data_IF_813836275089
#
_entry.id   IF_813836275089
#
_cell.length_a   1.000
_cell.length_b   1.000
_cell.length_c   1.000
_cell.angle_alpha   90.00
_cell.angle_beta   90.00
_cell.angle_gamma   90.00
#
_symmetry.space_group_name_H-M   'P 1'
#
loop_
_entity.id
_entity.type
_entity.pdbx_description
1 polymer ?
#
# COMPACT_ATOMS: atom_id res chain seq x y z
N UNK A 1 29.72 10.27 26.45
CA UNK A 1 29.40 10.85 27.81
C UNK A 1 28.39 10.88 28.58
N UNK A 2 28.37 11.06 30.05
CA UNK A 2 27.14 10.59 30.69
C UNK A 2 26.95 12.56 31.21
N UNK A 3 25.54 12.91 31.11
CA UNK A 3 25.47 14.02 31.89
C UNK A 3 25.47 14.15 33.05
N UNK A 4 25.51 12.80 34.10
CA UNK A 4 25.33 12.51 34.87
C UNK A 4 26.14 12.07 35.64
N UNK A 5 26.73 11.98 36.90
CA UNK A 5 27.44 11.35 37.96
C UNK A 5 27.40 9.92 38.23
N UNK A 6 27.91 9.13 38.22
CA UNK A 6 27.85 7.69 38.22
C UNK A 6 26.86 7.39 39.67
N UNK A 7 27.32 8.39 40.81
CA UNK A 7 26.93 8.12 42.11
C UNK A 7 25.07 9.26 42.11
N UNK A 8 25.48 10.44 41.18
CA UNK A 8 23.88 10.83 41.20
C UNK A 8 23.01 10.19 40.78
N UNK A 9 23.26 9.53 39.82
CA UNK A 9 22.26 8.67 38.65
C UNK A 9 21.78 7.86 39.38
N UNK A 10 21.85 6.80 40.97
CA UNK A 10 21.86 5.81 41.66
C UNK A 10 20.50 6.61 42.50
N UNK A 11 20.81 7.71 42.83
CA UNK A 11 19.56 8.38 43.45
C UNK A 11 17.82 8.39 43.31
N UNK A 12 17.11 8.49 43.64
CA UNK A 12 15.96 8.60 43.19
C UNK A 12 15.52 10.06 42.24
N UNK A 13 16.44 11.26 42.73
CA UNK A 13 16.14 12.11 42.08
C UNK A 13 17.05 12.30 40.27
N UNK A 14 17.95 11.38 40.60
CA UNK A 14 18.49 11.25 39.79
C UNK A 14 17.89 10.55 38.20
N UNK A 15 17.38 9.18 39.11
CA UNK A 15 16.61 8.56 37.91
C UNK A 15 15.21 9.05 37.82
N UNK A 16 14.44 10.04 38.41
CA UNK A 16 13.63 10.91 37.93
C UNK A 16 13.74 12.00 36.80
N UNK A 17 14.80 12.96 37.00
CA UNK A 17 15.17 13.27 35.81
C UNK A 17 15.70 12.69 34.61
N UNK A 18 16.35 11.73 34.77
CA UNK A 18 17.07 10.64 33.29
C UNK A 18 15.52 10.11 33.05
N UNK A 19 14.76 9.34 33.39
CA UNK A 19 12.99 9.15 33.00
C UNK A 19 12.42 10.61 32.73
N UNK A 20 12.52 11.63 32.71
CA UNK A 20 11.71 12.95 32.16
C UNK A 20 12.56 12.85 31.10
N UNK A 21 13.75 12.86 31.10
CA UNK A 21 14.82 13.07 29.49
C UNK A 21 14.54 12.30 28.40
N UNK A 22 14.72 10.76 29.33
CA UNK A 22 13.94 9.71 28.39
C UNK A 22 12.56 9.96 27.72
N UNK A 23 11.09 10.31 28.21
CA UNK A 23 10.25 10.80 27.99
C UNK A 23 9.93 11.61 27.41
N UNK A 24 10.79 12.85 27.29
CA UNK A 24 10.64 14.07 26.49
C UNK A 24 11.52 13.50 25.37
N UNK A 25 12.34 12.69 25.19
CA UNK A 25 12.88 11.66 23.68
C UNK A 25 11.83 11.11 23.23
N UNK A 26 11.53 10.38 24.11
CA UNK A 26 10.47 9.05 23.15
C UNK A 26 9.07 10.02 22.21
N UNK A 27 8.58 10.92 23.49
CA UNK A 27 7.71 12.21 22.92
C UNK A 27 8.21 12.74 21.47
N UNK A 28 9.70 13.53 21.23
CA UNK A 28 10.44 14.34 20.39
C UNK A 28 10.24 13.09 19.26
N UNK A 29 10.31 11.96 19.36
CA UNK A 29 10.99 10.91 18.38
C UNK A 29 9.57 10.76 17.48
N UNK A 30 8.16 9.92 18.70
CA UNK A 30 6.93 9.91 18.32
C UNK A 30 6.29 11.03 17.20
N UNK A 31 6.55 12.26 17.76
CA UNK A 31 6.40 13.93 16.48
C UNK A 31 6.82 13.73 15.68
N UNK A 32 7.79 13.04 15.06
CA UNK A 32 8.35 13.56 14.16
C UNK A 32 8.00 12.06 13.38
N UNK A 33 7.88 10.82 14.12
CA UNK A 33 7.23 9.28 13.31
C UNK A 33 5.99 9.71 12.62
N UNK A 34 5.31 10.39 13.55
CA UNK A 34 3.54 10.19 13.07
C UNK A 34 4.07 11.34 11.65
N UNK A 35 4.31 12.21 11.22
CA UNK A 35 4.04 12.75 10.09
C UNK A 35 5.01 12.13 9.00
N UNK A 36 6.14 11.43 9.17
CA UNK A 36 6.64 10.62 8.50
C UNK A 36 5.52 9.29 7.99
N UNK A 37 5.21 8.63 8.92
CA UNK A 37 4.12 7.07 8.58
C UNK A 37 3.20 7.95 7.37
N UNK A 38 2.61 9.39 8.18
CA UNK A 38 1.37 10.20 7.16
C UNK A 38 2.14 9.96 5.71
N UNK A 39 3.23 10.78 5.59
CA UNK A 39 3.87 11.13 4.00
C UNK A 39 4.09 9.70 4.07
N UNK A 40 4.02 8.97 4.33
CA UNK A 40 4.76 7.25 3.54
C UNK A 40 2.98 6.42 3.01
N UNK A 41 2.26 6.82 3.91
CA UNK A 41 0.91 6.36 3.56
C UNK A 41 0.20 7.52 2.28
N UNK A 42 0.50 8.17 2.38
CA UNK A 42 -0.03 9.43 1.08
C UNK A 42 1.24 9.18 -0.23
N UNK A 43 1.95 8.41 0.00
CA UNK A 43 2.85 8.44 -1.06
C UNK A 43 2.29 7.11 -1.85
N UNK A 44 1.32 6.46 -1.23
CA UNK A 44 1.18 5.03 -1.84
C UNK A 44 -0.60 5.36 -2.13
N UNK A 45 -0.96 6.69 -2.09
CA UNK A 45 -2.40 6.88 -2.30
C UNK A 45 -2.65 7.16 -3.71
N UNK A 46 -3.54 6.34 -4.64
CA UNK A 46 -3.89 6.87 -5.84
C UNK A 46 -5.46 7.49 -5.88
N UNK A 47 -6.20 8.00 -6.91
CA UNK A 47 -7.48 8.90 -7.10
C UNK A 47 -8.86 7.53 -6.70
N UNK A 48 -8.14 6.40 -6.45
CA UNK A 48 -9.25 5.47 -5.59
C UNK A 48 -9.35 5.86 -4.37
N UNK A 49 -8.66 5.87 -3.68
CA UNK A 49 -8.48 6.13 -2.23
C UNK A 49 -7.91 7.71 -1.35
N UNK A 50 -8.02 8.53 -2.48
CA UNK A 50 -7.33 10.35 -2.32
C UNK A 50 -8.32 10.38 -1.23
N UNK A 51 -9.86 10.42 -0.42
CA UNK A 51 -10.60 10.65 0.48
C UNK A 51 -10.02 10.04 1.68
N UNK A 52 -9.05 9.10 1.75
CA UNK A 52 -9.02 8.41 2.80
C UNK A 52 -7.73 8.91 3.74
N UNK A 53 -7.92 9.58 4.67
CA UNK A 53 -6.84 10.16 5.62
C UNK A 53 -6.08 8.86 6.78
N UNK A 54 -6.06 8.04 6.27
CA UNK A 54 -5.44 6.85 7.03
C UNK A 54 -3.77 6.60 7.30
N UNK A 55 -3.89 6.07 8.26
CA UNK A 55 -2.23 6.56 8.56
C UNK A 55 -1.29 5.15 8.12
N UNK A 56 -2.88 3.58 8.03
CA UNK A 56 -2.28 2.61 7.29
C UNK A 56 -3.44 2.31 6.40
N UNK A 57 -2.32 2.44 4.91
CA UNK A 57 -3.78 2.37 4.08
C UNK A 57 -4.35 1.40 3.87
N UNK A 58 -5.83 1.17 3.34
CA UNK A 58 -7.02 0.36 3.66
C UNK A 58 -6.57 -0.91 2.68
N UNK A 59 -5.96 -1.47 1.55
CA UNK A 59 -5.21 -2.00 0.78
C UNK A 59 -4.15 -2.98 1.52
N UNK A 60 -3.53 -2.63 2.76
CA UNK A 60 -3.11 -3.62 3.36
C UNK A 60 -3.82 -4.43 4.52
N UNK A 61 -5.15 -4.15 4.63
CA UNK A 61 -6.06 -4.84 5.93
C UNK A 61 -7.07 -5.21 5.14
N UNK A 62 -7.31 -4.66 3.91
CA UNK A 62 -8.95 -5.44 3.73
C UNK A 62 -8.53 -5.64 1.43
N UNK A 63 -8.63 -6.93 1.68
CA UNK A 63 -8.38 -7.80 0.73
C UNK A 63 -9.36 -7.16 -0.82
N UNK A 64 -10.33 -6.29 -0.27
CA UNK A 64 -10.99 -6.13 -1.26
C UNK A 64 -10.85 -4.72 -1.73
N UNK A 65 -10.02 -3.63 -0.85
CA UNK A 65 -9.29 -2.57 -1.26
C UNK A 65 -8.11 -2.65 -1.68
N UNK A 66 -7.35 -4.43 -1.89
CA UNK A 66 -6.17 -4.50 -2.33
C UNK A 66 -6.55 -4.83 -4.04
N UNK A 67 -7.44 -5.45 -4.29
CA UNK A 67 -8.56 -5.92 -5.10
C UNK A 67 -8.09 -4.71 -5.98
N UNK A 68 -9.17 -3.86 -5.69
CA UNK A 68 -9.66 -2.14 -6.40
C UNK A 68 -8.46 -1.39 -6.82
N UNK A 69 -7.49 -1.43 -5.78
CA UNK A 69 -6.03 -1.09 -6.23
C UNK A 69 -5.68 -1.22 -7.32
N UNK A 70 -5.57 -3.34 -7.11
CA UNK A 70 -5.00 -3.89 -8.59
C UNK A 70 -5.51 -2.97 -9.76
N UNK A 71 -7.38 -3.51 -9.47
CA UNK A 71 -7.91 -3.51 -10.72
C UNK A 71 -7.68 -1.72 -10.85
N UNK A 72 -7.42 -0.65 -10.54
CA UNK A 72 -7.15 0.62 -11.19
C UNK A 72 -6.05 0.53 -11.92
N UNK A 73 -5.07 -0.15 -11.04
CA UNK A 73 -3.24 -0.15 -11.88
C UNK A 73 -4.00 -1.16 -13.12
N UNK A 74 -4.11 -1.66 -13.02
CA UNK A 74 -4.66 -2.92 -14.47
C UNK A 74 -5.37 -2.11 -15.43
N UNK A 75 -6.18 -1.61 -15.12
CA UNK A 75 -6.96 -0.68 -16.29
C UNK A 75 -6.63 0.94 -16.21
N UNK A 76 -5.35 1.14 -16.23
CA UNK A 76 -4.50 2.33 -16.45
C UNK A 76 -5.23 3.65 -15.29
N UNK A 77 -5.92 4.00 -13.99
CA UNK A 77 -7.06 4.01 -13.84
C UNK A 77 -8.13 4.63 -14.67
N UNK A 78 -8.62 4.24 -15.80
CA UNK A 78 -9.93 4.07 -16.42
C UNK A 78 -10.95 2.88 -16.25
N UNK A 79 -11.90 3.45 -15.28
CA UNK A 79 -12.86 2.97 -14.72
C UNK A 79 -13.95 2.04 -16.30
N UNK A 80 -13.70 3.12 -17.02
CA UNK A 80 -14.47 2.49 -18.60
C UNK A 80 -13.76 1.08 -18.97
N UNK A 81 -12.44 0.89 -18.91
CA UNK A 81 -11.82 -0.10 -19.47
C UNK A 81 -12.57 -1.17 -18.95
N UNK A 82 -12.28 -1.13 -17.34
CA UNK A 82 -12.63 -2.22 -16.36
C UNK A 82 -13.76 -2.39 -16.35
N UNK A 83 -15.21 -1.69 -16.56
CA UNK A 83 -15.90 -1.98 -16.97
C UNK A 83 -16.30 -2.76 -18.20
N UNK A 84 -15.92 -2.40 -19.26
CA UNK A 84 -15.84 -3.42 -20.32
C UNK A 84 -15.35 -4.44 -20.52
N UNK A 85 -14.31 -5.07 -19.63
CA UNK A 85 -13.59 -5.86 -19.75
C UNK A 85 -14.23 -6.77 -18.46
N UNK A 86 -14.81 -6.34 -17.46
CA UNK A 86 -15.58 -7.05 -16.53
C UNK A 86 -16.83 -7.23 -16.59
N UNK A 87 -17.70 -7.02 -17.83
CA UNK A 87 -19.21 -6.86 -17.84
C UNK A 87 -19.95 -6.51 -16.75
N UNK A 88 -19.37 -5.23 -16.45
CA UNK A 88 -20.00 -4.70 -15.44
C UNK A 88 -20.28 -2.68 -15.01
N UNK A 89 -20.83 -2.67 -14.66
CA UNK A 89 -21.07 -1.10 -14.62
C UNK A 89 -20.49 0.06 -13.07
N UNK A 90 -19.92 -0.50 -12.86
CA UNK A 90 -19.08 0.02 -11.49
C UNK A 90 -19.02 1.60 -11.25
N UNK A 91 -19.33 2.68 -10.76
CA UNK A 91 -19.32 3.93 -11.14
C UNK A 91 -17.15 4.47 -10.91
N UNK A 92 -16.74 4.02 -10.16
CA UNK A 92 -15.06 3.84 -10.16
C UNK A 92 -14.59 3.08 -9.60
N UNK A 93 -13.38 3.03 -9.41
CA UNK A 93 -12.55 2.17 -8.68
C UNK A 93 -12.67 1.53 -7.37
N UNK A 94 -13.16 3.08 -5.87
CA UNK A 94 -13.07 2.83 -4.81
C UNK A 94 -14.59 2.02 -4.71
N UNK A 95 -15.69 2.02 -5.79
CA UNK A 95 -16.63 1.62 -5.02
C UNK A 95 -16.94 0.14 -5.95
N UNK A 96 -15.62 -0.36 -6.59
CA UNK A 96 -16.28 -1.71 -7.83
C UNK A 96 -16.44 -2.53 -6.66
N UNK A 97 -17.36 -3.18 -7.35
CA UNK A 97 -17.92 -4.68 -6.47
C UNK A 97 -17.06 -5.99 -6.99
N UNK A 98 -16.31 -6.17 -5.41
CA UNK A 98 -15.61 -6.99 -5.45
C UNK A 98 -15.74 -8.44 -4.59
N UNK A 99 -16.03 -9.39 -5.04
CA UNK A 99 -16.38 -10.88 -4.83
C UNK A 99 -15.06 -11.79 -4.25
N UNK A 100 -14.77 -11.98 -3.43
CA UNK A 100 -14.01 -12.73 -2.84
C UNK A 100 -14.01 -14.36 -2.52
N UNK A 101 -15.44 -14.68 -2.60
CA UNK A 101 -15.33 -15.69 -2.57
C UNK A 101 -15.50 -17.13 -3.77
N UNK A 102 -13.76 -16.68 -4.38
CA UNK A 102 -13.52 -17.45 -5.65
C UNK A 102 -13.58 -18.82 -5.10
N UNK A 103 -13.91 -20.38 -6.30
CA UNK A 103 -13.66 -21.43 -5.85
C UNK A 103 -12.45 -21.78 -5.74
N UNK A 104 -11.86 -22.46 -4.52
CA UNK A 104 -10.58 -23.00 -4.75
C UNK A 104 -10.28 -23.83 -5.31
N UNK A 105 -11.05 -24.53 -6.29
CA UNK A 105 -10.36 -25.64 -7.07
C UNK A 105 -10.40 -24.75 -8.51
N UNK A 106 -10.88 -23.30 -9.20
CA UNK A 106 -10.24 -23.15 -10.26
C UNK A 106 -8.84 -21.89 -9.91
N UNK A 107 -8.56 -21.77 -8.45
CA UNK A 107 -7.54 -20.88 -8.40
C UNK A 107 -6.43 -22.59 -8.28
N UNK A 108 -6.57 -23.53 -7.91
CA UNK A 108 -6.07 -24.32 -7.70
C UNK A 108 -5.40 -24.62 -9.56
N UNK A 109 -6.38 -25.02 -10.31
CA UNK A 109 -6.14 -25.14 -11.76
C UNK A 109 -5.42 -24.05 -12.61
N UNK A 110 -5.71 -23.08 -11.96
CA UNK A 110 -5.05 -21.29 -12.52
C UNK A 110 -3.38 -21.44 -12.33
N UNK A 111 -2.96 -22.08 -10.95
CA UNK A 111 -1.99 -22.18 -10.44
C UNK A 111 -1.16 -23.26 -11.47
N UNK A 112 -1.75 -24.23 -11.23
CA UNK A 112 -1.69 -25.22 -12.80
C UNK A 112 -1.28 -25.06 -13.99
N UNK A 113 -2.14 -24.12 -14.08
CA UNK A 113 -2.11 -24.05 -15.84
C UNK A 113 -0.49 -23.10 -15.87
N UNK A 114 -0.40 -22.23 -14.95
CA UNK A 114 0.88 -21.26 -14.93
C UNK A 114 1.95 -21.92 -14.93
N UNK A 115 2.25 -22.78 -14.53
CA UNK A 115 3.47 -23.95 -13.96
C UNK A 115 3.51 -24.52 -15.67
N UNK A 116 2.12 -25.19 -15.66
CA UNK A 116 2.61 -25.68 -17.47
C UNK A 116 3.45 -25.03 -18.86
N UNK A 117 3.23 -24.02 -19.05
CA UNK A 117 3.92 -23.11 -20.05
C UNK A 117 4.24 -21.70 -19.57
N UNK A 118 5.35 -21.47 -19.84
CA UNK A 118 6.05 -20.14 -19.60
C UNK A 118 4.76 -19.13 -20.27
N UNK A 119 4.05 -18.32 -19.61
CA UNK A 119 3.33 -17.16 -20.30
C UNK A 119 4.03 -15.99 -20.81
N UNK A 120 3.82 -15.31 -22.19
CA UNK A 120 4.48 -14.63 -22.47
C UNK A 120 5.02 -13.54 -21.67
N UNK A 121 5.85 -12.85 -21.49
CA UNK A 121 6.64 -11.48 -20.81
C UNK A 121 5.38 -10.60 -19.89
N UNK A 122 4.82 -10.30 -21.58
CA UNK A 122 4.04 -9.26 -21.43
C UNK A 122 3.01 -9.71 -20.85
N UNK A 123 2.15 -10.67 -20.70
CA UNK A 123 1.01 -11.04 -19.62
C UNK A 123 1.45 -10.90 -18.39
N UNK A 124 2.66 -11.21 -17.65
CA UNK A 124 3.07 -10.72 -16.97
C UNK A 124 3.15 -9.50 -16.14
N UNK A 125 3.27 -8.40 -16.93
CA UNK A 125 3.50 -6.70 -16.67
C UNK A 125 2.13 -6.54 -15.55
N UNK A 126 2.13 -5.91 -14.52
CA UNK A 126 1.21 -5.39 -13.90
C UNK A 126 0.76 -3.75 -14.31
N UNK A 127 -0.18 -3.55 -15.32
CA UNK A 127 -0.57 -2.37 -16.14
C UNK A 127 -0.28 -2.26 -17.41
N UNK A 128 -1.52 -2.04 -18.10
CA UNK A 128 -1.07 -1.37 -19.35
C UNK A 128 -1.26 -2.85 -20.58
N UNK A 129 -2.91 -2.59 -20.75
CA UNK A 129 -3.64 -3.29 -21.82
C UNK A 129 -2.69 -2.82 -23.46
N UNK A 130 -2.92 -1.47 -23.46
CA UNK A 130 -2.97 -0.41 -24.52
C UNK A 130 -1.58 -0.26 -23.79
N UNK A 131 -0.39 -1.16 -24.93
CA UNK A 131 0.91 -0.02 -25.51
C UNK A 131 0.24 0.86 -25.60
N UNK A 132 0.42 2.50 -24.78
CA UNK A 132 -0.03 3.70 -25.45
C UNK A 132 1.93 3.68 -26.09
N UNK A 133 1.92 3.64 -27.64
CA UNK A 133 2.81 3.73 -28.19
C UNK A 133 3.65 5.10 -28.87
N UNK A 134 3.80 5.15 -27.24
CA UNK A 134 4.47 6.70 -26.54
C UNK A 134 5.99 6.82 -26.43
N UNK A 135 6.64 5.64 -26.87
CA UNK A 135 8.30 5.92 -26.65
C UNK A 135 9.35 5.51 -27.63
N UNK A 136 8.50 4.73 -28.84
CA UNK A 136 9.51 4.67 -29.81
C UNK A 136 8.37 5.15 -31.58
N UNK A 137 8.96 6.68 -31.69
CA UNK A 137 8.60 7.36 -32.29
C UNK A 137 9.56 8.11 -32.69
N UNK A 138 11.17 7.17 -33.30
CA UNK A 138 12.33 7.80 -34.27
C UNK A 138 12.98 6.65 -34.60
N UNK A 139 12.21 6.72 -35.85
CA UNK A 139 12.65 6.13 -37.32
C UNK A 139 11.58 6.65 -38.49
#
# INVERSE_FOLDING_TARGET
MSILTKVEAKGWRGRLFLAGVTLALIVGGASMLYPFLLMVSGAMRSNMDASEMSLVPGFLVDDADLVRKFLETKYNYNPIHMNRARQAQDYNFARAVVDLDVPRVAVADFRRFLGERPLPDHWQTLGGTLLYQGMTSET
#
